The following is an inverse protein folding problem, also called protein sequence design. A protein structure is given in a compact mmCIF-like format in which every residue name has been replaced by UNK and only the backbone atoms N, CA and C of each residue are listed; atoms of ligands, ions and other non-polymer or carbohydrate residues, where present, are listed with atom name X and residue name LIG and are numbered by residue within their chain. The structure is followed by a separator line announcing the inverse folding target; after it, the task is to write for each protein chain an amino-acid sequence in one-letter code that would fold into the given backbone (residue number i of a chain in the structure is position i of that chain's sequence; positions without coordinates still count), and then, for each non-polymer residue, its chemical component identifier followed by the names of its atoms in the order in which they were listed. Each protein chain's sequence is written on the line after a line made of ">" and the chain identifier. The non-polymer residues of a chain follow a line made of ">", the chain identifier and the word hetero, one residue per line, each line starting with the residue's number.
data_IF_242902312666
#
_entry.id   IF_242902312666
#
_cell.length_a   1.000
_cell.length_b   1.000
_cell.length_c   1.000
_cell.angle_alpha   90.00
_cell.angle_beta   90.00
_cell.angle_gamma   90.00
#
_symmetry.space_group_name_H-M   'P 1'
#
loop_
_entity.id
_entity.type
_entity.pdbx_description
1 polymer ?
#
# COMPACT_ATOMS: atom_id res chain seq x y z
N UNK A 1 -4.97 19.48 -12.34
CA UNK A 1 -4.68 18.66 -12.96
C UNK A 1 -4.06 17.30 -12.36
N UNK A 2 -4.45 16.58 -11.27
CA UNK A 2 -3.47 15.61 -11.34
C UNK A 2 -3.36 14.45 -12.16
N UNK A 3 -4.03 14.33 -13.42
CA UNK A 3 -3.79 13.37 -14.21
C UNK A 3 -3.68 13.97 -16.04
N UNK A 4 -1.97 13.51 -16.02
CA UNK A 4 -0.91 13.66 -16.82
C UNK A 4 -1.65 12.78 -18.16
N UNK A 5 -1.95 13.48 -19.14
CA UNK A 5 -2.57 12.85 -20.20
C UNK A 5 -2.17 11.31 -20.86
N UNK A 6 -3.04 10.88 -21.50
CA UNK A 6 -2.93 8.86 -21.19
C UNK A 6 -1.77 8.66 -22.62
N UNK A 7 -1.32 9.48 -23.52
CA UNK A 7 0.09 9.10 -23.70
C UNK A 7 1.27 9.35 -23.24
N UNK A 8 0.87 9.48 -21.90
CA UNK A 8 2.25 9.75 -21.25
C UNK A 8 2.47 8.37 -20.53
N UNK A 9 1.70 7.08 -20.69
CA UNK A 9 2.04 5.74 -19.48
C UNK A 9 1.83 4.66 -20.75
N UNK A 10 2.42 4.70 -22.27
CA UNK A 10 2.45 3.54 -22.66
C UNK A 10 3.89 2.63 -22.50
N UNK A 11 3.85 1.93 -22.78
CA UNK A 11 4.78 0.88 -22.13
C UNK A 11 5.27 0.03 -22.89
N UNK A 12 6.45 0.76 -24.03
CA UNK A 12 6.91 -0.08 -24.99
C UNK A 12 8.02 -1.06 -24.67
N UNK A 13 7.13 -2.38 -24.82
CA UNK A 13 8.19 -3.48 -24.63
C UNK A 13 9.22 -3.87 -25.73
N UNK A 14 9.81 -2.94 -26.50
CA UNK A 14 10.94 -3.22 -27.39
C UNK A 14 11.77 -2.44 -26.22
N UNK A 15 11.60 -0.80 -26.04
CA UNK A 15 12.52 0.08 -25.27
C UNK A 15 13.13 -0.54 -24.19
N UNK A 16 11.75 -1.42 -23.49
CA UNK A 16 12.06 -1.64 -21.85
C UNK A 16 13.16 -3.20 -22.56
N UNK A 17 13.10 -3.87 -23.33
CA UNK A 17 14.03 -5.48 -23.50
C UNK A 17 15.25 -4.83 -24.00
N UNK A 18 15.10 -3.35 -24.45
CA UNK A 18 16.83 -2.97 -25.18
C UNK A 18 17.10 -2.11 -23.92
N UNK A 19 16.35 -1.47 -23.03
CA UNK A 19 17.12 -0.87 -21.69
C UNK A 19 17.65 -2.01 -20.61
N UNK A 20 16.84 -3.29 -20.54
CA UNK A 20 16.82 -4.10 -19.37
C UNK A 20 17.96 -5.13 -19.67
N UNK A 21 18.41 -5.30 -21.71
CA UNK A 21 19.35 -5.98 -21.94
C UNK A 21 19.00 -7.54 -21.54
N UNK A 22 17.45 -7.67 -22.08
CA UNK A 22 16.82 -9.17 -21.69
C UNK A 22 16.18 -9.38 -23.36
N UNK A 23 15.79 -10.33 -23.71
CA UNK A 23 15.09 -10.43 -24.99
C UNK A 23 13.42 -10.05 -24.78
N UNK A 24 12.49 -9.98 -25.77
CA UNK A 24 11.08 -9.70 -25.40
C UNK A 24 10.45 -10.71 -24.50
N UNK A 25 10.74 -11.78 -24.81
CA UNK A 25 9.59 -12.89 -24.33
C UNK A 25 9.88 -12.78 -22.51
N UNK A 26 10.67 -12.42 -22.07
CA UNK A 26 10.67 -12.24 -20.34
C UNK A 26 10.10 -10.77 -19.85
N UNK A 27 10.07 -10.03 -20.87
CA UNK A 27 9.08 -8.87 -21.20
C UNK A 27 8.03 -8.77 -20.94
N UNK A 28 7.44 -10.04 -21.95
CA UNK A 28 6.08 -9.72 -22.15
C UNK A 28 5.35 -11.07 -21.33
N UNK A 29 6.12 -12.05 -20.41
CA UNK A 29 5.69 -12.18 -19.48
C UNK A 29 5.61 -11.25 -18.31
N UNK A 30 6.57 -10.76 -17.78
CA UNK A 30 6.10 -9.49 -16.59
C UNK A 30 5.38 -8.68 -17.09
N UNK A 31 4.70 -8.03 -18.33
CA UNK A 31 3.68 -7.24 -18.66
C UNK A 31 2.27 -8.12 -18.55
N UNK A 32 2.41 -9.24 -18.73
CA UNK A 32 1.07 -10.31 -18.60
C UNK A 32 1.03 -10.48 -17.06
N UNK A 33 1.83 -10.87 -16.06
CA UNK A 33 1.74 -10.28 -14.80
C UNK A 33 1.49 -9.06 -14.24
N UNK A 34 1.72 -8.03 -14.73
CA UNK A 34 1.50 -6.66 -14.49
C UNK A 34 -0.08 -6.88 -14.56
N UNK A 35 -0.14 -7.16 -15.75
CA UNK A 35 -2.07 -7.40 -16.34
C UNK A 35 -3.12 -7.56 -15.37
N UNK A 36 -2.31 -8.65 -14.61
CA UNK A 36 -3.56 -9.70 -13.64
C UNK A 36 -3.48 -8.99 -12.64
N UNK A 37 -2.25 -8.33 -12.14
CA UNK A 37 -2.51 -7.61 -10.87
C UNK A 37 -3.48 -6.15 -11.01
N UNK A 38 -3.81 -6.09 -12.55
CA UNK A 38 -4.49 -4.34 -12.87
C UNK A 38 -3.74 -3.36 -12.77
N UNK A 39 -2.41 -3.03 -12.82
CA UNK A 39 -1.25 -2.03 -13.18
C UNK A 39 -1.08 -1.79 -14.56
N UNK A 40 -1.30 -2.59 -15.27
CA UNK A 40 -1.04 -2.24 -16.64
C UNK A 40 -2.28 -3.21 -17.57
N UNK A 41 -2.90 -2.15 -18.77
CA UNK A 41 -3.83 -2.76 -19.32
C UNK A 41 -3.28 -3.10 -21.23
N UNK A 42 -3.76 -4.16 -21.42
CA UNK A 42 -3.42 -4.23 -23.02
C UNK A 42 -4.28 -4.05 -23.86
N UNK A 43 -4.19 -2.81 -24.84
CA UNK A 43 -5.21 -2.39 -25.59
C UNK A 43 -4.96 -2.83 -27.29
N UNK A 44 -5.82 -3.89 -27.31
CA UNK A 44 -5.78 -4.54 -28.78
C UNK A 44 -4.88 -3.08 -29.90
N UNK A 45 -3.70 -3.54 -30.49
CA UNK A 45 -3.75 -2.52 -31.71
C UNK A 45 -3.03 -1.20 -31.43
N UNK A 46 -3.00 -1.14 -29.88
CA UNK A 46 -2.37 0.06 -29.46
C UNK A 46 -1.26 0.01 -28.32
N UNK A 47 -1.26 -1.15 -27.94
CA UNK A 47 -0.13 -1.68 -27.02
C UNK A 47 -0.32 -1.81 -25.42
N UNK A 48 0.49 -1.51 -24.54
CA UNK A 48 0.25 -1.82 -22.89
C UNK A 48 0.57 -0.31 -22.35
N UNK A 49 -0.54 -0.31 -21.53
CA UNK A 49 -0.31 1.34 -20.87
C UNK A 49 -0.55 1.24 -19.31
N UNK A 50 -0.16 1.57 -18.67
CA UNK A 50 -0.53 2.13 -17.24
C UNK A 50 -1.94 2.22 -16.71
N UNK A 51 -2.20 1.11 -16.17
CA UNK A 51 -3.66 1.01 -15.93
C UNK A 51 -4.00 2.41 -14.43
N UNK A 52 -4.45 3.17 -14.55
CA UNK A 52 -5.30 4.15 -13.90
C UNK A 52 -5.87 4.28 -12.97
N UNK A 53 -6.23 3.37 -11.88
CA UNK A 53 -7.73 3.70 -11.16
C UNK A 53 -8.04 5.23 -11.07
N UNK A 54 -9.95 4.91 -11.21
CA UNK A 54 -10.48 5.95 -11.26
C UNK A 54 -10.40 6.59 -9.67
N UNK A 55 -10.61 7.62 -9.02
CA UNK A 55 -10.96 7.92 -7.79
C UNK A 55 -11.96 7.70 -7.17
N UNK A 56 -13.02 6.93 -7.93
CA UNK A 56 -14.41 5.93 -7.08
C UNK A 56 -13.46 4.18 -7.32
N UNK A 57 -12.68 3.74 -7.58
CA UNK A 57 -11.92 2.84 -7.38
C UNK A 57 -11.32 2.94 -6.00
N UNK A 58 -10.20 3.92 -6.09
CA UNK A 58 -9.56 4.15 -5.13
C UNK A 58 -10.19 4.54 -3.91
N UNK A 59 -11.21 4.85 -4.15
CA UNK A 59 -12.34 5.10 -2.71
C UNK A 59 -12.62 3.77 -2.06
N UNK A 60 -13.24 2.72 -3.61
CA UNK A 60 -13.67 1.09 -3.12
C UNK A 60 -12.38 0.46 -2.08
N UNK A 61 -11.29 0.29 -2.94
CA UNK A 61 -10.26 0.10 -2.07
C UNK A 61 -9.74 -0.06 -0.82
N UNK A 62 -9.63 1.68 -0.48
CA UNK A 62 -9.83 2.31 1.01
C UNK A 62 -11.14 2.11 2.07
N UNK A 63 -12.00 1.65 0.97
CA UNK A 63 -12.90 1.27 1.80
C UNK A 63 -13.00 -0.04 2.93
N UNK A 64 -12.56 -0.91 1.78
CA UNK A 64 -12.65 -2.31 1.86
C UNK A 64 -10.89 -2.32 2.88
N UNK A 65 -10.13 -2.10 2.67
CA UNK A 65 -8.75 -2.06 3.04
C UNK A 65 -9.48 -1.10 5.21
N UNK A 66 -10.06 -0.63 5.31
CA UNK A 66 -10.39 0.13 6.35
C UNK A 66 -11.31 -0.98 7.20
N UNK A 67 -12.13 -1.69 6.52
CA UNK A 67 -13.14 -2.81 6.74
C UNK A 67 -12.03 -3.81 7.30
N UNK A 68 -11.39 -4.13 6.60
CA UNK A 68 -10.38 -5.23 6.92
C UNK A 68 -9.34 -5.39 8.34
N UNK A 69 -9.03 -3.77 8.24
CA UNK A 69 -8.36 -3.31 9.61
C UNK A 69 -8.99 -3.08 10.50
N UNK A 70 -10.16 -2.90 10.18
CA UNK A 70 -11.18 -2.80 11.83
C UNK A 70 -11.16 -4.28 12.21
N UNK A 71 -11.70 -4.94 11.28
CA UNK A 71 -11.51 -6.68 11.78
C UNK A 71 -10.53 -7.16 12.59
N UNK A 72 -9.48 -6.97 11.69
CA UNK A 72 -7.96 -7.12 12.15
C UNK A 72 -7.92 -6.73 13.40
N UNK A 73 -8.02 -6.03 14.06
CA UNK A 73 -8.32 -5.73 15.71
C UNK A 73 -8.52 -6.91 16.30
N UNK A 74 -9.85 -6.91 16.20
CA UNK A 74 -10.12 -8.73 16.91
C UNK A 74 -9.81 -9.58 16.82
N UNK A 75 -9.11 -9.59 15.93
CA UNK A 75 -8.46 -11.27 15.45
C UNK A 75 -7.03 -10.65 15.96
N UNK A 76 -6.50 -9.75 15.98
CA UNK A 76 -5.08 -9.48 16.64
C UNK A 76 -4.94 -9.66 18.35
N UNK A 77 -6.10 -9.18 19.10
CA UNK A 77 -6.41 -9.81 20.42
C UNK A 77 -6.61 -10.63 20.93
N UNK A 78 -7.46 -11.37 20.12
CA UNK A 78 -7.68 -12.87 20.41
C UNK A 78 -6.23 -13.97 19.72
N UNK A 79 -5.73 -13.84 18.86
CA UNK A 79 -4.61 -14.52 17.95
C UNK A 79 -3.18 -14.19 18.76
N UNK A 80 -3.34 -12.65 18.88
CA UNK A 80 -1.67 -12.30 19.51
C UNK A 80 -1.34 -12.11 20.60
N UNK A 81 0.14 -12.42 21.02
CA UNK A 81 0.74 -12.32 22.24
C UNK A 81 1.18 -10.56 22.51
N UNK A 82 1.20 -10.05 23.52
CA UNK A 82 1.30 -8.58 24.41
C UNK A 82 2.75 -8.90 23.31
N UNK A 83 4.28 -9.44 23.12
CA UNK A 83 4.98 -8.65 22.66
C UNK A 83 4.92 -9.11 20.93
N UNK A 84 4.13 -9.50 20.27
CA UNK A 84 4.13 -8.94 18.85
C UNK A 84 3.21 -8.30 18.95
N UNK A 85 1.95 -7.58 19.82
CA UNK A 85 1.51 -6.48 19.15
C UNK A 85 2.76 -5.14 19.57
N UNK A 86 3.07 -5.49 20.42
CA UNK A 86 4.24 -4.55 20.87
C UNK A 86 5.45 -4.36 19.97
N UNK A 87 5.84 -4.58 18.96
CA UNK A 87 6.86 -5.13 17.90
C UNK A 87 6.11 -4.31 17.05
N UNK A 88 5.13 -3.81 16.75
CA UNK A 88 4.47 -2.71 15.99
C UNK A 88 4.89 -1.21 16.21
N UNK A 89 5.89 -1.36 17.42
CA UNK A 89 5.85 0.12 17.71
C UNK A 89 7.21 0.83 17.58
N UNK A 90 8.32 -0.47 16.44
CA UNK A 90 9.09 -0.10 15.96
C UNK A 90 8.98 0.76 14.39
N UNK A 91 7.28 0.90 13.94
CA UNK A 91 7.53 1.64 13.19
C UNK A 91 6.78 2.98 13.32
N UNK A 92 6.01 3.10 14.86
CA UNK A 92 5.69 4.28 15.51
C UNK A 92 7.12 5.42 16.42
N UNK A 93 7.96 5.21 15.72
CA UNK A 93 8.97 6.06 16.45
C UNK A 93 9.38 7.62 16.27
N UNK A 94 8.51 7.58 14.65
CA UNK A 94 8.16 9.22 14.60
C UNK A 94 7.43 10.06 15.15
N UNK A 95 8.14 11.51 15.20
CA UNK A 95 7.38 12.53 15.93
C UNK A 95 6.69 13.38 14.99
N UNK A 96 5.81 14.41 15.33
CA UNK A 96 5.26 15.54 14.63
C UNK A 96 6.43 16.32 14.15
N UNK A 97 7.74 16.96 15.20
CA UNK A 97 8.56 17.78 14.20
C UNK A 97 9.28 17.01 13.20
N UNK A 98 10.01 15.82 13.31
CA UNK A 98 11.07 15.35 12.10
C UNK A 98 10.10 14.55 11.23
N UNK A 99 9.21 13.64 11.44
CA UNK A 99 8.29 13.50 9.95
C UNK A 99 8.30 13.89 9.01
N UNK A 100 7.98 15.09 8.87
CA UNK A 100 8.24 15.82 7.51
C UNK A 100 9.53 16.50 7.16
N UNK A 101 11.00 16.06 7.65
CA UNK A 101 11.95 15.57 7.14
C UNK A 101 12.45 14.54 6.85
N UNK A 102 11.72 13.49 7.30
CA UNK A 102 12.32 12.02 6.99
C UNK A 102 10.60 11.07 6.03
N UNK A 103 9.67 11.82 5.37
CA UNK A 103 9.03 11.52 4.95
C UNK A 103 8.74 10.44 3.73
N UNK A 104 10.38 10.29 3.00
CA UNK A 104 10.36 8.51 2.11
C UNK A 104 10.65 7.61 3.47
N UNK A 105 11.70 7.64 4.52
CA UNK A 105 11.57 6.85 5.05
C UNK A 105 10.04 6.29 6.06
N UNK A 106 9.10 7.67 6.36
CA UNK A 106 8.17 7.20 7.02
C UNK A 106 6.72 6.42 6.29
N UNK A 107 6.81 7.20 4.81
CA UNK A 107 6.15 6.34 3.88
C UNK A 107 6.16 4.91 3.72
N UNK A 108 7.54 4.63 3.98
CA UNK A 108 8.24 3.45 3.76
C UNK A 108 7.62 2.29 5.31
N UNK A 109 7.63 3.06 6.39
CA UNK A 109 7.54 2.56 7.36
C UNK A 109 6.03 2.31 7.77
N UNK A 110 4.95 3.27 7.40
CA UNK A 110 4.04 2.95 7.19
C UNK A 110 3.11 1.83 6.87
N UNK A 111 3.97 1.64 5.51
CA UNK A 111 3.18 0.18 4.64
C UNK A 111 3.77 -0.64 5.74
N UNK A 112 4.72 -0.62 6.16
CA UNK A 112 5.72 -2.43 7.02
C UNK A 112 4.09 -2.16 8.02
N UNK A 113 4.05 -1.13 8.71
CA UNK A 113 2.84 -1.08 9.56
C UNK A 113 1.47 -1.94 9.60
N UNK A 114 1.08 -1.09 8.65
CA UNK A 114 0.11 -1.89 8.20
C UNK A 114 0.22 -3.04 7.78
N UNK A 115 1.19 -4.04 6.96
CA UNK A 115 1.55 -4.84 6.79
C UNK A 115 1.95 -5.91 8.00
N UNK A 116 2.28 -5.15 8.96
CA UNK A 116 2.39 -6.49 10.39
C UNK A 116 0.81 -6.50 11.18
N UNK A 117 0.59 -5.47 10.99
CA UNK A 117 -1.26 -5.49 11.25
C UNK A 117 -1.42 -6.65 10.79
N UNK A 118 -1.77 -6.76 9.88
CA UNK A 118 -1.85 -8.12 8.95
C UNK A 118 -1.70 -9.67 9.31
N UNK A 119 -0.10 -9.28 9.06
CA UNK A 119 0.55 -10.93 10.09
C UNK A 119 -0.18 -10.86 11.43
N UNK A 120 -0.40 -10.38 11.95
CA UNK A 120 -0.43 -10.36 13.75
C UNK A 120 -2.05 -11.09 13.85
N UNK A 121 -3.09 -10.86 12.86
CA UNK A 121 -4.07 -11.81 12.30
C UNK A 121 -3.86 -13.06 12.77
N UNK A 122 -2.90 -13.54 12.11
CA UNK A 122 -2.59 -15.11 12.02
C UNK A 122 -3.24 -15.45 10.54
N UNK A 123 -3.93 -14.26 9.78
CA UNK A 123 -5.17 -15.10 8.78
C UNK A 123 -4.37 -14.34 7.42
N UNK A 124 -3.43 -15.79 6.74
CA UNK A 124 -2.94 -15.32 5.83
C UNK A 124 -3.35 -14.91 4.70
N UNK A 125 -4.87 -15.37 4.34
CA UNK A 125 -5.66 -14.46 2.82
C UNK A 125 -6.04 -13.03 3.44
N UNK A 126 -6.48 -12.35 4.37
CA UNK A 126 -6.23 -10.93 4.82
C UNK A 126 -4.82 -10.08 3.99
N UNK A 127 -3.74 -10.39 4.38
CA UNK A 127 -2.56 -10.04 3.74
C UNK A 127 -2.14 -10.19 2.52
N UNK A 128 -2.54 -11.28 1.89
CA UNK A 128 -2.69 -11.73 1.00
C UNK A 128 -3.86 -10.52 -0.34
N UNK A 129 -4.56 -10.30 0.35
CA UNK A 129 -5.37 -9.51 -0.48
C UNK A 129 -5.40 -7.90 -0.04
N UNK A 130 -4.52 -7.42 1.31
CA UNK A 130 -3.92 -6.38 0.41
C UNK A 130 -3.17 -6.21 0.40
N UNK A 131 -1.89 -7.17 0.03
CA UNK A 131 -1.23 -6.58 -0.52
C UNK A 131 -1.09 -6.56 -2.16
N UNK A 132 -2.11 -7.12 -2.50
CA UNK A 132 -2.95 -7.07 -3.97
C UNK A 132 -3.22 -5.85 -3.97
N UNK A 133 -3.80 -4.89 -3.00
CA UNK A 133 -4.29 -3.95 -3.54
C UNK A 133 -3.32 -2.34 -2.85
N UNK A 134 -1.95 -2.77 -2.41
CA UNK A 134 -1.38 -2.20 -1.29
C UNK A 134 -0.45 -1.23 -3.03
N UNK A 135 -0.06 -1.89 -4.17
CA UNK A 135 0.65 -1.64 -5.20
C UNK A 135 -0.17 -0.26 -6.11
N UNK A 136 -1.42 -0.37 -5.78
CA UNK A 136 -2.40 0.77 -6.32
C UNK A 136 -2.73 1.86 -5.18
N UNK A 137 -2.13 1.88 -4.44
CA UNK A 137 -2.01 2.75 -3.28
C UNK A 137 -1.01 3.36 -2.97
N UNK A 138 0.48 2.84 -2.70
CA UNK A 138 1.61 3.15 -2.84
C UNK A 138 2.01 4.17 -3.67
N UNK A 139 1.51 4.64 -4.84
CA UNK A 139 1.65 5.79 -5.82
C UNK A 139 0.92 7.11 -5.18
N UNK A 140 -0.55 6.71 -4.54
CA UNK A 140 -1.28 7.68 -3.59
C UNK A 140 -0.53 8.31 -2.64
N UNK A 141 -0.17 7.06 -1.83
CA UNK A 141 0.28 7.38 -0.21
C UNK A 141 1.52 7.86 -0.25
N UNK A 142 2.56 7.67 -0.66
CA UNK A 142 3.73 8.79 -0.73
C UNK A 142 3.50 10.81 -1.49
N UNK A 143 2.03 10.67 -2.85
CA UNK A 143 1.90 11.84 -2.94
C UNK A 143 0.92 12.44 -2.19
N UNK A 144 0.19 11.94 -1.17
CA UNK A 144 -0.95 12.53 -0.05
C UNK A 144 -0.04 12.53 1.04
N UNK A 145 0.17 11.68 1.66
CA UNK A 145 2.32 11.99 2.71
C UNK A 145 2.61 13.48 2.67
N UNK A 146 3.09 13.72 1.33
CA UNK A 146 3.90 14.81 0.89
C UNK A 146 3.25 15.85 1.02
N UNK A 147 1.74 15.73 0.34
CA UNK A 147 1.14 17.24 -0.25
C UNK A 147 -0.19 17.98 0.87
N UNK A 148 -0.31 16.98 2.23
CA UNK A 148 -1.30 16.93 2.90
C UNK A 148 -1.39 16.81 4.75
N UNK A 149 0.11 17.47 4.82
CA UNK A 149 0.30 17.09 6.28
C UNK A 149 -0.06 16.27 7.00
N UNK A 150 -1.12 15.19 6.28
CA UNK A 150 -1.76 13.57 6.21
C UNK A 150 -0.60 12.61 7.37
N UNK A 151 0.90 12.75 7.16
CA UNK A 151 1.67 12.48 8.21
C UNK A 151 1.46 12.43 9.54
N UNK A 152 1.72 13.41 9.74
CA UNK A 152 1.51 14.21 11.55
C UNK A 152 0.53 13.87 12.05
N UNK A 153 -0.52 14.00 11.01
CA UNK A 153 -1.92 12.92 12.02
C UNK A 153 -2.14 11.37 12.00
N UNK A 154 -1.31 10.94 10.94
CA UNK A 154 -1.42 9.35 11.37
C UNK A 154 -0.48 9.21 12.13
N UNK A 155 0.42 9.64 13.06
CA UNK A 155 2.04 9.39 13.97
C UNK A 155 0.38 8.97 15.16
N UNK A 156 -0.23 10.03 15.13
CA UNK A 156 -1.09 10.04 16.37
C UNK A 156 -2.25 8.50 16.29
N UNK A 157 -2.69 8.48 14.79
CA UNK A 157 -3.53 7.51 14.99
C UNK A 157 -3.14 6.23 14.95
N UNK A 158 -1.88 5.79 14.34
CA UNK A 158 -1.19 4.58 14.84
C UNK A 158 -0.66 4.30 16.51
N UNK A 159 -0.15 5.50 16.77
CA UNK A 159 0.18 5.35 18.16
C UNK A 159 -1.15 4.95 19.00
N UNK A 160 -2.52 5.46 18.57
CA UNK A 160 -3.80 5.25 19.13
C UNK A 160 -4.08 3.38 19.04
N UNK A 161 -3.68 3.10 17.96
CA UNK A 161 -4.18 1.65 17.49
C UNK A 161 -2.93 0.99 18.12
N UNK A 162 -1.70 0.91 18.48
CA UNK A 162 -1.35 -0.09 19.12
C UNK A 162 -1.18 0.13 20.61
N UNK A 163 -1.67 1.26 21.12
CA UNK A 163 -2.08 1.30 22.45
C UNK A 163 -3.77 0.91 22.89
N UNK A 164 -4.54 1.05 22.00
CA UNK A 164 -5.52 0.13 21.86
C UNK A 164 -5.62 -1.07 22.24
N UNK A 165 -4.75 -1.43 20.63
CA UNK A 165 -4.32 -3.05 20.56
C UNK A 165 -3.95 -3.75 22.15
N UNK A 166 -3.11 -2.76 22.51
CA UNK A 166 -1.77 -3.40 24.16
C UNK A 166 -3.33 -3.87 25.08
N UNK A 167 -3.88 -2.81 25.13
CA UNK A 167 -5.21 -2.73 26.09
C UNK A 167 -6.24 -3.81 25.69
N UNK A 168 -6.32 -4.34 24.76
CA UNK A 168 -7.36 -5.66 24.81
C UNK A 168 -8.69 -4.70 24.41
N UNK A 169 -8.93 -3.65 24.28
CA UNK A 169 -9.65 -2.86 23.55
C UNK A 169 -9.72 -2.84 22.08
N UNK A 170 -10.40 -3.96 20.94
CA UNK A 170 -10.65 -4.31 19.96
C UNK A 170 -11.91 -3.56 19.05
N UNK A 171 -12.22 -2.71 19.79
CA UNK A 171 -13.65 -2.04 19.24
C UNK A 171 -13.37 -0.23 19.74
N UNK A 172 -13.06 0.52 19.29
CA UNK A 172 -12.96 1.86 19.65
C UNK A 172 -12.84 2.47 18.35
#
# INVERSE_FOLDING_TARGET
>A
NIYLKQSDFHLDERQLSEKLGVSRTPIREAVAKLEQEGIVKTVPRRGVFVHRKSKKELIDIVTVWAGLEGYAAHLIIANSTKDEIDSLNKYCHYSKENVLSELDNYSNDNIKFHNQIMKLTKVKLMGEILESQLIHLQYLRKKFVIESHRAVKSIDEHNDIVRSLVAGQGSK
#
